data_IF_842546603079
#
_entry.id   IF_842546603079
#
_cell.length_a   1.000
_cell.length_b   1.000
_cell.length_c   1.000
_cell.angle_alpha   90.00
_cell.angle_beta   90.00
_cell.angle_gamma   90.00
#
_symmetry.space_group_name_H-M   'P 1'
#
loop_
_entity.id
_entity.type
_entity.pdbx_description
1 polymer ?
#
# COMPACT_ATOMS: atom_id res chain seq x y z
N UNK A 1 4.38 -43.66 10.02
CA UNK A 1 3.05 -43.68 10.66
C UNK A 1 3.56 -42.32 11.95
N UNK A 2 2.69 -41.42 11.50
CA UNK A 2 1.89 -40.67 12.33
C UNK A 2 0.98 -39.66 11.75
N UNK A 3 -0.26 -40.09 11.71
CA UNK A 3 -1.30 -39.39 11.15
C UNK A 3 -1.94 -38.59 12.20
N UNK A 4 -1.41 -36.99 11.33
CA UNK A 4 -2.24 -36.25 11.97
C UNK A 4 -3.40 -35.96 11.81
N UNK A 5 -4.52 -36.64 12.77
CA UNK A 5 -5.86 -36.26 12.70
C UNK A 5 -6.37 -35.04 13.13
N UNK A 6 -6.63 -34.29 11.93
CA UNK A 6 -7.40 -32.94 12.26
C UNK A 6 -8.58 -32.99 12.21
N UNK A 7 -8.74 -33.33 13.73
CA UNK A 7 -10.70 -33.17 14.14
C UNK A 7 -10.92 -31.84 13.67
N UNK A 8 -12.16 -31.90 12.71
CA UNK A 8 -12.38 -31.11 12.41
C UNK A 8 -13.35 -30.71 13.52
N UNK A 9 -13.80 -29.05 13.97
CA UNK A 9 -14.47 -28.61 15.53
C UNK A 9 -15.13 -27.23 14.97
N UNK A 10 -16.24 -27.29 15.88
CA UNK A 10 -16.76 -26.01 15.57
C UNK A 10 -16.75 -24.96 17.07
N UNK A 11 -16.86 -24.00 17.00
CA UNK A 11 -16.74 -22.59 17.79
C UNK A 11 -17.80 -22.03 17.35
N UNK A 12 -18.17 -21.45 18.88
CA UNK A 12 -19.17 -20.56 18.79
C UNK A 12 -18.53 -19.17 19.45
N UNK A 13 -18.56 -17.99 18.54
CA UNK A 13 -18.20 -16.80 19.04
C UNK A 13 -19.55 -15.84 19.09
N UNK A 14 -20.01 -15.33 20.13
CA UNK A 14 -21.00 -14.68 20.42
C UNK A 14 -21.05 -13.25 20.36
N UNK A 15 -21.54 -12.50 19.38
CA UNK A 15 -21.69 -11.09 19.30
C UNK A 15 -22.38 -10.38 20.27
N UNK A 16 -21.43 -9.15 20.78
CA UNK A 16 -22.14 -8.71 21.91
C UNK A 16 -23.58 -7.30 21.79
N UNK A 17 -23.26 -7.07 20.52
CA UNK A 17 -24.69 -6.60 20.06
C UNK A 17 -24.81 -6.08 18.66
N UNK A 18 -25.97 -6.08 17.93
CA UNK A 18 -26.43 -5.69 16.38
C UNK A 18 -25.14 -4.98 15.86
N UNK A 19 -24.77 -4.03 16.34
CA UNK A 19 -23.45 -2.74 15.40
C UNK A 19 -22.46 -3.74 14.73
N UNK A 20 -22.09 -4.48 16.09
CA UNK A 20 -21.05 -5.43 15.71
C UNK A 20 -20.71 -6.32 15.40
N UNK A 21 -22.12 -6.91 15.08
CA UNK A 21 -22.86 -8.37 14.11
C UNK A 21 -22.52 -7.47 12.43
N UNK A 22 -23.53 -6.52 12.30
CA UNK A 22 -23.82 -5.96 11.12
C UNK A 22 -21.81 -5.75 10.67
N UNK A 23 -21.66 -5.14 11.59
CA UNK A 23 -19.76 -4.47 11.17
C UNK A 23 -18.80 -5.98 10.76
N UNK A 24 -19.29 -6.77 11.87
CA UNK A 24 -18.22 -7.90 10.69
C UNK A 24 -18.71 -8.72 10.00
N UNK A 25 -20.36 -8.78 9.73
CA UNK A 25 -20.77 -9.22 8.29
C UNK A 25 -20.18 -8.87 7.17
N UNK A 26 -20.36 -7.09 7.18
CA UNK A 26 -20.18 -6.43 6.35
C UNK A 26 -21.39 -6.51 4.74
N UNK A 27 -21.42 -5.85 4.40
CA UNK A 27 -22.80 -5.70 3.35
C UNK A 27 -22.59 -7.09 2.52
N UNK A 28 -23.89 -7.46 2.41
CA UNK A 28 -24.26 -9.26 1.65
C UNK A 28 -23.41 -10.10 2.23
N UNK A 29 -22.53 -9.91 3.81
CA UNK A 29 -22.34 -10.88 4.03
C UNK A 29 -20.36 -11.17 3.39
N UNK A 30 -20.70 -9.74 2.73
CA UNK A 30 -18.56 -9.91 2.11
C UNK A 30 -17.42 -10.58 3.28
N UNK A 31 -17.58 -10.05 4.19
CA UNK A 31 -16.88 -9.80 5.25
C UNK A 31 -16.48 -11.95 5.44
N UNK A 32 -17.76 -12.32 6.12
CA UNK A 32 -17.63 -13.69 6.01
C UNK A 32 -17.02 -14.15 4.76
N UNK A 33 -17.52 -13.95 3.78
CA UNK A 33 -16.88 -15.01 2.89
C UNK A 33 -15.50 -14.67 2.45
N UNK A 34 -14.88 -13.61 2.90
CA UNK A 34 -13.42 -13.38 2.77
C UNK A 34 -12.74 -14.13 3.87
N UNK A 35 -13.71 -14.56 5.01
CA UNK A 35 -12.96 -15.24 6.33
C UNK A 35 -12.85 -16.84 6.19
N UNK A 36 -14.13 -17.31 5.20
CA UNK A 36 -14.08 -18.31 4.64
C UNK A 36 -13.54 -19.10 3.61
N UNK A 37 -13.15 -18.27 2.72
CA UNK A 37 -12.05 -18.07 1.67
C UNK A 37 -10.30 -17.93 1.96
N UNK A 38 -10.27 -16.82 3.11
CA UNK A 38 -9.09 -17.06 3.53
C UNK A 38 -8.49 -17.92 4.53
N UNK A 39 -9.21 -18.18 5.54
CA UNK A 39 -9.18 -19.43 6.44
C UNK A 39 -9.79 -20.92 6.37
N UNK A 40 -9.91 -21.08 5.13
CA UNK A 40 -10.31 -22.39 5.14
C UNK A 40 -11.96 -23.24 6.00
N UNK A 41 -12.59 -22.10 6.47
CA UNK A 41 -13.26 -22.31 7.26
C UNK A 41 -15.17 -22.07 6.94
N UNK A 42 -15.63 -22.49 7.69
CA UNK A 42 -16.92 -22.08 7.14
C UNK A 42 -17.77 -21.53 8.89
N UNK A 43 -18.71 -20.18 8.30
CA UNK A 43 -19.12 -19.31 9.19
C UNK A 43 -20.69 -19.18 9.07
N UNK A 44 -21.47 -19.57 9.98
CA UNK A 44 -23.10 -19.30 9.81
C UNK A 44 -23.38 -18.74 11.09
N UNK A 45 -23.70 -17.93 10.19
CA UNK A 45 -24.69 -16.91 11.63
C UNK A 45 -26.09 -17.07 12.07
N UNK A 46 -26.28 -17.17 13.15
CA UNK A 46 -27.63 -17.69 14.11
C UNK A 46 -27.53 -16.69 14.46
N UNK A 47 -28.89 -15.63 14.89
CA UNK A 47 -29.06 -14.74 16.34
C UNK A 47 -27.68 -13.77 16.52
N UNK A 48 -27.17 -14.64 17.72
CA UNK A 48 -26.09 -13.52 18.04
C UNK A 48 -24.91 -14.32 18.13
N UNK A 49 -25.12 -15.56 17.90
CA UNK A 49 -23.99 -16.42 17.36
C UNK A 49 -23.52 -16.90 15.96
N UNK A 50 -21.83 -16.72 15.77
CA UNK A 50 -21.50 -16.94 14.40
C UNK A 50 -20.69 -18.18 15.32
N UNK A 51 -21.54 -19.17 14.03
CA UNK A 51 -20.27 -20.77 14.50
C UNK A 51 -19.53 -20.86 13.25
N UNK A 52 -18.55 -21.31 13.98
CA UNK A 52 -17.15 -21.60 13.11
C UNK A 52 -16.62 -22.99 12.82
N UNK A 53 -16.55 -23.39 11.80
CA UNK A 53 -16.15 -24.66 11.37
C UNK A 53 -15.61 -25.15 10.23
N UNK A 54 -14.19 -26.06 11.05
CA UNK A 54 -12.86 -26.42 10.22
C UNK A 54 -12.09 -27.10 10.56
N UNK A 55 -10.65 -26.85 10.90
CA UNK A 55 -10.18 -27.47 11.50
C UNK A 55 -9.77 -27.01 12.55
N UNK A 56 -8.99 -27.28 13.64
CA UNK A 56 -9.04 -26.43 14.85
C UNK A 56 -8.25 -25.63 14.85
N UNK A 57 -6.89 -25.48 13.93
CA UNK A 57 -6.04 -23.84 14.38
C UNK A 57 -6.65 -22.83 13.39
N UNK A 58 -7.38 -23.40 12.00
CA UNK A 58 -8.30 -22.09 11.14
C UNK A 58 -9.33 -21.82 12.26
N UNK A 59 -9.88 -23.18 13.25
CA UNK A 59 -11.18 -21.90 13.71
C UNK A 59 -10.83 -21.20 15.04
N UNK A 60 -9.69 -21.58 15.92
CA UNK A 60 -9.06 -20.88 16.30
C UNK A 60 -8.35 -19.53 16.10
N UNK A 61 -7.56 -19.27 15.05
CA UNK A 61 -7.50 -18.25 14.12
C UNK A 61 -8.55 -17.55 13.96
N UNK A 62 -9.55 -17.98 13.45
CA UNK A 62 -10.74 -17.33 12.92
C UNK A 62 -11.37 -16.25 14.32
N UNK A 63 -11.57 -17.36 14.81
CA UNK A 63 -11.94 -16.72 16.78
C UNK A 63 -11.65 -15.67 16.97
N UNK A 64 -10.18 -15.82 17.12
CA UNK A 64 -9.26 -14.59 17.36
C UNK A 64 -9.06 -13.21 16.27
N UNK A 65 -9.11 -13.40 14.93
CA UNK A 65 -9.56 -12.70 14.26
C UNK A 65 -10.93 -11.85 14.46
N UNK A 66 -11.87 -12.80 14.81
CA UNK A 66 -13.37 -11.90 14.76
C UNK A 66 -13.31 -11.29 16.10
N UNK A 67 -12.74 -11.37 16.91
CA UNK A 67 -12.36 -10.63 18.58
C UNK A 67 -11.97 -9.54 18.16
N UNK A 68 -10.31 -9.44 17.48
CA UNK A 68 -10.06 -7.93 17.40
C UNK A 68 -10.55 -7.14 16.33
N UNK A 69 -10.94 -7.78 15.52
CA UNK A 69 -12.05 -7.34 14.83
C UNK A 69 -13.46 -6.49 15.29
N UNK A 70 -14.34 -7.28 16.18
CA UNK A 70 -14.99 -6.90 17.36
C UNK A 70 -14.42 -5.38 17.70
N UNK A 71 -13.83 -5.93 18.66
CA UNK A 71 -12.29 -4.25 19.49
C UNK A 71 -12.56 -3.05 18.47
N UNK A 72 -12.02 -3.56 17.33
CA UNK A 72 -11.90 -1.93 16.76
C UNK A 72 -13.71 -1.65 16.09
N UNK A 73 -14.26 -2.37 15.53
CA UNK A 73 -15.67 -1.83 16.02
C UNK A 73 -16.53 -1.11 17.02
N UNK A 74 -16.39 -1.54 18.07
CA UNK A 74 -16.30 -1.09 19.51
C UNK A 74 -15.92 -0.07 19.70
N UNK A 75 -14.60 0.35 18.92
CA UNK A 75 -14.23 1.72 19.29
C UNK A 75 -14.50 2.53 18.21
N UNK A 76 -15.40 2.35 17.90
CA UNK A 76 -15.73 3.04 16.60
C UNK A 76 -15.15 3.38 15.09
N UNK A 77 -14.68 1.99 14.74
CA UNK A 77 -13.77 2.20 13.30
C UNK A 77 -14.52 1.00 12.63
N UNK A 78 -14.95 1.91 11.43
CA UNK A 78 -15.38 1.09 10.18
C UNK A 78 -14.64 -0.20 9.32
N UNK A 79 -14.90 -1.21 9.76
CA UNK A 79 -14.17 -2.02 8.69
C UNK A 79 -14.22 -1.82 7.29
N UNK A 80 -13.36 -2.13 6.54
CA UNK A 80 -13.25 -2.58 5.10
C UNK A 80 -12.71 -3.96 4.71
N UNK A 81 -13.01 -4.39 3.25
CA UNK A 81 -11.78 -5.62 3.36
C UNK A 81 -10.84 -5.98 3.08
N UNK A 82 -10.20 -4.43 3.28
CA UNK A 82 -8.15 -4.70 3.50
C UNK A 82 -7.89 -5.09 4.50
N UNK A 83 -9.08 -4.48 5.74
CA UNK A 83 -8.83 -4.90 7.29
C UNK A 83 -9.03 -6.43 7.93
N UNK A 84 -9.65 -7.03 6.96
CA UNK A 84 -10.07 -8.80 6.89
C UNK A 84 -8.78 -9.34 6.67
N UNK A 85 -8.49 -9.03 4.82
CA UNK A 85 -7.03 -9.74 4.78
C UNK A 85 -5.94 -9.56 5.70
N UNK A 86 -5.92 -8.28 6.36
CA UNK A 86 -4.72 -7.30 6.71
C UNK A 86 -4.37 -7.93 8.60
N UNK A 87 -6.00 -8.63 9.03
CA UNK A 87 -6.09 -9.50 10.19
C UNK A 87 -5.79 -10.87 9.99
N UNK A 88 -6.18 -11.37 8.65
CA UNK A 88 -5.59 -13.36 8.40
C UNK A 88 -4.49 -13.12 8.38
N UNK A 89 -3.49 -11.97 7.30
CA UNK A 89 -2.13 -12.31 7.41
C UNK A 89 -1.77 -11.73 8.85
N UNK A 90 -1.97 -11.48 9.81
CA UNK A 90 -1.06 -11.11 11.27
C UNK A 90 -1.61 -12.23 11.96
N UNK A 91 -2.87 -13.28 11.73
CA UNK A 91 -2.74 -14.11 12.59
C UNK A 91 -2.13 -15.22 11.54
N UNK A 92 -1.79 -15.60 10.74
CA UNK A 92 -1.03 -16.82 9.90
C UNK A 92 0.51 -16.08 10.29
N UNK A 93 0.69 -14.96 10.39
CA UNK A 93 2.33 -14.70 11.25
C UNK A 93 2.43 -14.60 12.68
N UNK A 94 1.44 -15.09 13.46
CA UNK A 94 1.14 -14.60 15.35
C UNK A 94 1.40 -13.56 15.59
N UNK A 95 1.06 -12.45 14.48
CA UNK A 95 1.57 -10.93 15.24
C UNK A 95 -0.26 -10.26 15.16
N UNK A 96 -0.87 -10.72 15.25
CA UNK A 96 -2.08 -10.34 15.53
C UNK A 96 -3.00 -9.52 16.65
N UNK A 97 -2.18 -9.81 17.99
CA UNK A 97 -1.66 -8.94 18.87
C UNK A 97 -1.26 -7.48 18.91
N UNK A 98 -1.07 -7.21 18.07
CA UNK A 98 -0.84 -5.75 17.67
C UNK A 98 -1.73 -5.22 16.37
N UNK A 99 -2.36 -6.04 16.35
CA UNK A 99 -3.86 -5.62 15.13
C UNK A 99 -4.12 -4.15 15.42
N UNK A 100 -4.89 -4.52 16.92
CA UNK A 100 -5.45 -2.88 16.89
C UNK A 100 -4.60 -1.47 17.12
N UNK A 101 -3.17 -1.66 17.61
CA UNK A 101 -2.53 -0.32 17.08
C UNK A 101 -2.51 0.41 16.34
N UNK A 102 -2.31 -1.09 15.56
CA UNK A 102 -2.47 -0.37 13.41
C UNK A 102 -3.61 1.21 13.13
N UNK A 103 -4.21 1.05 14.30
CA UNK A 103 -5.63 1.97 14.26
C UNK A 103 -5.67 2.85 15.16
N UNK A 104 -4.61 3.08 16.01
CA UNK A 104 -4.35 3.95 16.51
C UNK A 104 -4.29 5.37 15.65
N UNK A 105 -3.38 5.43 14.60
CA UNK A 105 -2.92 6.74 14.26
C UNK A 105 -3.49 6.72 12.73
N UNK A 106 -3.78 8.19 12.98
CA UNK A 106 -4.88 8.64 11.20
C UNK A 106 -3.82 9.33 10.63
N UNK A 107 -3.47 8.67 9.55
CA UNK A 107 -2.71 9.34 8.45
C UNK A 107 -3.60 10.69 8.07
N UNK A 108 -4.65 10.43 7.28
CA UNK A 108 -5.44 11.44 6.46
C UNK A 108 -6.96 11.16 6.32
N UNK A 109 -8.11 11.66 6.61
CA UNK A 109 -8.90 11.60 5.98
C UNK A 109 -8.90 11.86 4.42
N UNK A 110 -9.94 10.28 3.70
CA UNK A 110 -10.18 10.79 2.35
C UNK A 110 -11.34 11.87 2.25
N UNK A 111 -11.90 12.00 0.61
CA UNK A 111 -12.72 13.38 0.28
C UNK A 111 -14.15 12.31 1.31
N UNK A 112 -14.11 11.74 1.83
CA UNK A 112 -15.71 10.99 1.96
C UNK A 112 -15.67 10.93 3.36
N UNK A 113 -14.66 11.32 3.89
CA UNK A 113 -14.14 11.10 5.49
C UNK A 113 -13.67 10.15 6.00
N UNK A 114 -13.61 9.30 5.55
CA UNK A 114 -13.23 7.76 5.54
C UNK A 114 -11.46 8.07 6.09
N UNK A 115 -11.25 7.13 7.34
CA UNK A 115 -10.11 6.97 7.54
C UNK A 115 -8.78 6.66 6.92
N UNK A 116 -7.80 7.28 6.48
CA UNK A 116 -6.40 6.26 5.93
C UNK A 116 -5.57 6.19 6.91
N UNK A 117 -5.11 4.31 6.90
CA UNK A 117 -4.64 4.07 8.07
C UNK A 117 -3.68 2.77 7.23
N UNK A 118 -2.79 2.74 7.54
CA UNK A 118 -1.65 1.56 7.84
C UNK A 118 -2.43 0.33 7.78
N UNK A 119 -1.97 -0.81 6.84
CA UNK A 119 -2.90 -2.23 7.10
C UNK A 119 -1.94 -3.25 7.50
N UNK A 120 -0.34 -3.19 8.06
CA UNK A 120 0.77 -4.07 8.64
C UNK A 120 1.64 -3.25 8.90
N UNK A 121 2.39 -3.63 9.64
CA UNK A 121 3.79 -3.38 10.07
C UNK A 121 4.85 -2.84 9.00
N UNK A 122 4.80 -3.02 7.69
CA UNK A 122 5.96 -2.58 7.26
C UNK A 122 5.05 -1.61 6.56
N UNK A 123 3.66 -1.21 6.35
CA UNK A 123 3.03 -0.01 6.24
C UNK A 123 3.21 1.39 7.01
N UNK A 124 3.42 0.38 8.40
CA UNK A 124 3.88 1.38 9.59
C UNK A 124 4.85 2.03 9.97
N UNK A 125 6.19 1.09 9.67
CA UNK A 125 7.46 1.26 9.39
C UNK A 125 7.56 2.06 8.40
N UNK A 126 7.13 1.90 7.17
CA UNK A 126 7.02 3.24 5.77
C UNK A 126 6.72 4.73 6.63
N UNK A 127 5.23 5.11 6.97
CA UNK A 127 4.68 5.72 7.13
C UNK A 127 5.81 6.61 8.27
N UNK A 128 6.15 5.71 9.13
CA UNK A 128 6.86 6.44 10.46
C UNK A 128 8.53 6.87 9.47
N UNK A 129 9.12 6.37 8.98
CA UNK A 129 10.27 6.46 8.21
C UNK A 129 10.13 8.04 7.17
N UNK A 130 9.22 8.16 6.63
CA UNK A 130 8.72 9.30 6.11
C UNK A 130 8.81 10.13 6.64
N UNK A 131 8.00 10.48 8.14
CA UNK A 131 7.88 11.23 9.04
C UNK A 131 9.12 11.71 10.16
N UNK A 132 9.82 10.64 10.01
CA UNK A 132 11.17 11.03 10.51
C UNK A 132 12.23 11.50 10.23
N UNK A 133 12.37 11.31 8.47
CA UNK A 133 13.69 11.24 7.94
C UNK A 133 13.17 12.11 6.53
N UNK A 134 13.96 13.19 6.23
CA UNK A 134 14.14 13.99 5.02
C UNK A 134 13.82 13.19 3.47
N UNK A 135 14.73 12.09 3.74
CA UNK A 135 14.73 10.98 2.12
C UNK A 135 14.41 9.74 2.39
N UNK A 136 13.02 8.95 2.39
CA UNK A 136 12.56 7.44 2.73
C UNK A 136 12.43 6.88 0.96
N UNK A 137 13.17 5.68 1.41
CA UNK A 137 12.86 4.78 0.30
C UNK A 137 11.76 3.75 0.28
N UNK A 138 11.11 3.62 -0.75
CA UNK A 138 9.82 2.41 -0.42
C UNK A 138 10.28 1.43 -1.32
N UNK A 139 10.48 0.57 -1.17
CA UNK A 139 11.44 -0.77 -1.62
C UNK A 139 10.60 -2.16 -1.89
N UNK A 140 9.37 -2.38 -2.97
CA UNK A 140 9.15 -4.13 -2.70
C UNK A 140 7.71 -3.90 -3.60
N UNK A 141 7.27 -5.09 -3.23
CA UNK A 141 6.43 -5.26 -4.56
C UNK A 141 4.78 -4.40 -4.59
N UNK A 142 4.69 -4.80 -5.91
CA UNK A 142 3.77 -3.71 -6.07
C UNK A 142 1.83 -4.54 -5.34
N UNK A 143 1.53 -3.27 -5.15
CA UNK A 143 0.70 -3.90 -3.75
C UNK A 143 0.81 -3.67 -2.54
N UNK A 144 1.88 -3.13 -2.09
CA UNK A 144 2.01 -3.06 -0.76
C UNK A 144 1.61 -1.86 -0.33
N UNK A 145 1.20 -0.93 -0.85
CA UNK A 145 0.55 0.61 -0.74
C UNK A 145 1.56 1.66 -0.76
N UNK A 146 2.99 1.45 -1.00
CA UNK A 146 4.18 2.44 -0.79
C UNK A 146 3.32 3.75 -1.65
N UNK A 147 2.99 3.74 -2.91
CA UNK A 147 2.69 4.74 -4.05
C UNK A 147 1.51 5.54 -3.06
N UNK A 148 0.17 4.81 -2.55
CA UNK A 148 -0.88 5.18 -2.13
C UNK A 148 -0.40 5.88 -0.83
N UNK A 149 0.17 5.06 0.03
CA UNK A 149 0.72 6.09 1.48
C UNK A 149 1.56 7.44 1.43
N UNK A 150 2.61 6.95 0.44
CA UNK A 150 3.59 8.27 0.24
C UNK A 150 2.27 10.01 -0.41
N UNK A 151 1.34 9.55 -1.29
CA UNK A 151 0.45 9.95 -1.95
C UNK A 151 -0.21 10.77 -0.07
N UNK A 152 -0.75 9.86 0.44
CA UNK A 152 -1.84 10.32 1.48
C UNK A 152 -0.95 11.19 2.69
N UNK A 153 0.48 10.61 2.57
CA UNK A 153 1.52 11.61 3.64
C UNK A 153 1.69 12.97 3.22
N UNK A 154 1.84 13.11 1.55
CA UNK A 154 2.11 14.80 0.77
C UNK A 154 1.16 15.19 1.71
N UNK A 155 -0.45 14.32 1.00
CA UNK A 155 -1.56 15.56 0.79
C UNK A 155 -1.99 15.80 2.85
N UNK A 156 -1.83 14.87 3.73
CA UNK A 156 -1.62 15.37 4.44
C UNK A 156 -1.03 16.44 5.42
N UNK A 157 0.75 16.37 4.94
CA UNK A 157 1.68 17.66 5.09
C UNK A 157 1.44 18.95 4.68
N UNK A 158 0.74 18.70 3.21
CA UNK A 158 0.03 19.72 2.54
C UNK A 158 -0.88 20.97 3.55
N UNK A 159 -1.87 19.62 4.09
CA UNK A 159 -2.75 20.08 4.97
C UNK A 159 -2.94 20.90 5.87
N UNK A 160 -1.31 20.31 6.47
CA UNK A 160 -1.24 20.74 8.03
C UNK A 160 -0.08 21.83 7.95
N UNK A 161 0.65 22.29 6.50
CA UNK A 161 1.47 23.60 6.03
C UNK A 161 2.62 23.06 6.55
N UNK A 162 2.76 21.92 6.32
CA UNK A 162 4.39 21.40 6.58
C UNK A 162 5.09 21.78 5.44
N UNK A 163 4.79 21.57 4.34
CA UNK A 163 4.74 21.76 2.98
C UNK A 163 3.88 22.67 2.08
N UNK A 164 4.08 23.73 1.28
CA UNK A 164 3.73 24.49 0.22
C UNK A 164 3.00 23.98 -1.12
N UNK A 165 4.08 22.70 -1.50
CA UNK A 165 3.89 22.14 -2.60
C UNK A 165 3.80 20.83 -2.44
N UNK A 166 3.51 19.52 -3.23
CA UNK A 166 3.30 18.19 -3.83
C UNK A 166 4.33 18.24 -5.30
N UNK A 167 5.08 17.77 -5.21
CA UNK A 167 5.48 16.87 -6.19
C UNK A 167 5.93 15.84 -6.81
N UNK A 168 5.04 15.26 -8.16
CA UNK A 168 4.86 13.98 -7.91
C UNK A 168 5.24 13.17 -9.24
N UNK A 169 6.67 11.94 -9.77
CA UNK A 169 7.18 12.38 -10.57
C UNK A 169 7.45 10.71 -10.71
N UNK A 170 7.76 10.72 -12.13
CA UNK A 170 7.90 8.91 -12.49
C UNK A 170 8.86 9.40 -14.00
N UNK A 171 9.29 8.08 -13.94
CA UNK A 171 10.62 7.93 -14.95
C UNK A 171 9.81 7.74 -15.83
N UNK A 172 9.89 8.43 -17.31
CA UNK A 172 9.51 7.77 -18.54
C UNK A 172 10.48 6.91 -19.15
N UNK A 173 9.80 5.36 -19.60
CA UNK A 173 10.61 3.83 -19.55
C UNK A 173 9.21 3.83 -20.44
N UNK A 174 9.71 3.12 -21.62
CA UNK A 174 8.92 2.65 -22.83
C UNK A 174 9.00 1.09 -22.54
N UNK A 175 8.04 0.72 -21.51
CA UNK A 175 7.63 -0.41 -21.05
C UNK A 175 6.98 -1.16 -22.14
N UNK A 176 6.91 -2.07 -22.65
CA UNK A 176 6.32 -3.04 -23.96
C UNK A 176 6.03 -2.28 -25.83
N UNK A 177 5.78 -0.71 -25.06
CA UNK A 177 5.17 0.17 -26.26
C UNK A 177 6.57 1.02 -26.47
N UNK A 178 6.94 1.36 -27.88
CA UNK A 178 7.51 2.83 -27.96
C UNK A 178 6.50 4.06 -27.62
N UNK A 179 7.23 5.03 -26.44
CA UNK A 179 6.51 6.21 -26.74
C UNK A 179 6.64 7.01 -27.93
N UNK A 180 7.17 6.41 -28.84
CA UNK A 180 7.14 7.34 -30.24
C UNK A 180 5.84 7.18 -30.76
N UNK A 181 5.07 5.74 -30.25
CA UNK A 181 3.85 5.34 -31.28
C UNK A 181 2.43 6.04 -30.37
N UNK A 182 2.39 6.68 -29.47
CA UNK A 182 1.37 7.39 -28.86
C UNK A 182 0.77 9.10 -29.93
N UNK A 183 -0.06 9.20 -30.24
CA UNK A 183 -0.28 10.27 -31.00
C UNK A 183 -0.70 11.73 -30.15
N UNK A 184 -0.11 12.58 -30.15
CA UNK A 184 -0.46 14.18 -29.03
C UNK A 184 0.86 14.56 -28.69
N UNK A 185 1.32 15.56 -28.24
CA UNK A 185 2.11 16.23 -27.48
C UNK A 185 2.80 15.24 -26.09
N UNK A 186 4.26 15.66 -26.00
CA UNK A 186 4.73 14.92 -24.82
C UNK A 186 4.48 14.68 -23.88
N UNK A 187 3.09 15.50 -23.19
CA UNK A 187 2.27 15.32 -21.85
C UNK A 187 1.62 14.83 -21.73
N UNK A 188 0.55 14.35 -23.14
CA UNK A 188 -0.32 13.52 -23.63
C UNK A 188 0.01 12.06 -23.04
N UNK A 189 1.34 12.07 -24.14
CA UNK A 189 2.03 10.54 -23.86
C UNK A 189 2.65 9.97 -23.11
N UNK A 190 2.40 11.03 -22.16
CA UNK A 190 3.22 10.23 -20.25
C UNK A 190 2.36 10.30 -19.49
N UNK A 191 1.19 10.85 -19.66
CA UNK A 191 0.22 10.72 -19.31
C UNK A 191 -0.67 9.21 -18.86
N UNK A 192 -0.61 8.29 -19.68
CA UNK A 192 -1.44 7.10 -19.08
C UNK A 192 -0.11 6.68 -17.90
N UNK A 193 0.65 6.51 -18.12
CA UNK A 193 1.90 6.15 -17.01
C UNK A 193 2.33 6.56 -15.62
N UNK A 194 1.31 8.00 -15.45
CA UNK A 194 0.95 9.06 -14.50
C UNK A 194 -0.50 8.77 -13.52
N UNK A 195 -1.61 7.67 -14.27
CA UNK A 195 -2.53 7.60 -14.16
C UNK A 195 -2.44 7.18 -12.47
N UNK A 196 -1.85 6.22 -12.06
CA UNK A 196 -2.14 5.65 -10.73
C UNK A 196 -1.55 6.58 -9.75
N UNK A 197 -0.88 7.55 -10.03
CA UNK A 197 -0.50 9.18 -9.46
C UNK A 197 -1.93 10.08 -9.15
N UNK A 198 -2.77 10.02 -10.01
CA UNK A 198 -3.74 10.43 -10.24
C UNK A 198 -4.92 9.55 -9.86
N UNK A 199 -4.80 8.74 -9.57
CA UNK A 199 -5.80 7.61 -9.37
C UNK A 199 -6.16 7.93 -7.53
N UNK A 200 -4.74 7.65 -6.90
CA UNK A 200 -4.51 8.14 -5.59
C UNK A 200 -5.30 9.74 -5.11
N UNK A 201 -4.56 10.64 -5.80
CA UNK A 201 -5.24 11.96 -5.52
C UNK A 201 -6.62 11.88 -5.50
N UNK A 202 -7.55 11.51 -6.42
CA UNK A 202 -8.24 11.63 -7.18
C UNK A 202 -9.50 11.21 -5.71
N UNK A 203 -8.94 9.55 -4.82
CA UNK A 203 -9.17 8.69 -3.76
C UNK A 203 -8.91 10.01 -2.70
N UNK A 204 -8.10 10.46 -2.59
CA UNK A 204 -7.91 11.19 -1.29
C UNK A 204 -8.86 12.41 -0.88
N UNK A 205 -8.38 13.37 -1.88
CA UNK A 205 -9.09 14.92 -2.04
C UNK A 205 -10.32 15.32 -2.96
N UNK A 206 -10.32 14.29 -4.21
CA UNK A 206 -11.48 14.27 -5.15
C UNK A 206 -10.92 15.04 -6.16
N UNK A 207 -11.32 14.55 -7.68
CA UNK A 207 -10.74 15.11 -9.31
C UNK A 207 -11.01 16.97 -8.86
N UNK A 208 -11.79 17.18 -8.90
CA UNK A 208 -11.95 18.70 -9.48
C UNK A 208 -11.13 19.27 -8.20
N UNK A 209 -10.62 18.74 -6.84
CA UNK A 209 -10.16 19.41 -5.86
C UNK A 209 -8.61 19.40 -6.81
N UNK A 210 -8.25 18.30 -6.28
CA UNK A 210 -7.29 17.75 -7.47
C UNK A 210 -6.46 18.54 -8.50
N UNK A 211 -7.47 18.56 -9.43
CA UNK A 211 -7.35 19.73 -10.36
C UNK A 211 -7.25 21.07 -10.39
N UNK A 212 -7.87 21.23 -9.44
CA UNK A 212 -7.63 23.02 -8.73
C UNK A 212 -5.97 23.26 -7.90
N UNK A 213 -5.90 22.31 -7.38
CA UNK A 213 -4.22 22.25 -7.05
C UNK A 213 -3.49 22.21 -7.91
N UNK A 214 -3.47 21.19 -8.96
CA UNK A 214 -2.60 21.67 -10.27
C UNK A 214 -2.86 22.81 -10.92
N UNK A 215 -4.09 23.01 -11.15
CA UNK A 215 -4.00 24.31 -12.16
C UNK A 215 -3.16 26.15 -11.23
N UNK A 216 -2.84 25.67 -9.99
CA UNK A 216 -2.51 26.69 -8.97
C UNK A 216 -1.25 26.18 -8.63
N UNK A 217 -0.53 24.98 -9.49
CA UNK A 217 0.95 24.68 -9.13
C UNK A 217 1.14 24.17 -7.69
N UNK A 218 0.59 24.12 -7.06
CA UNK A 218 0.22 23.50 -5.65
C UNK A 218 0.61 21.80 -5.87
N UNK A 219 0.10 21.57 -6.68
CA UNK A 219 0.30 19.69 -7.08
C UNK A 219 0.89 19.94 -8.41
N UNK A 220 1.96 19.28 -8.43
CA UNK A 220 2.37 19.25 -9.90
C UNK A 220 2.88 17.60 -10.17
N UNK A 221 2.18 17.19 -11.32
CA UNK A 221 2.44 15.97 -11.61
C UNK A 221 3.24 15.73 -12.90
N UNK A 222 4.22 15.34 -12.93
CA UNK A 222 5.83 15.39 -14.20
C UNK A 222 6.47 14.47 -14.48
N UNK A 223 7.07 14.02 -15.95
CA UNK A 223 7.82 12.99 -15.56
C UNK A 223 9.40 14.01 -15.12
N UNK A 224 10.08 12.85 -14.69
CA UNK A 224 11.63 13.18 -14.26
C UNK A 224 12.37 14.05 -14.98
N UNK A 225 12.07 13.92 -15.92
CA UNK A 225 12.76 15.51 -16.82
C UNK A 225 12.74 16.66 -16.68
N UNK A 226 11.52 17.17 -16.08
CA UNK A 226 11.42 18.52 -15.31
C UNK A 226 11.95 18.69 -13.99
N UNK A 227 12.55 17.87 -13.14
CA UNK A 227 13.13 17.90 -12.15
C UNK A 227 14.65 18.73 -12.27
N UNK A 228 15.12 18.37 -13.61
CA UNK A 228 16.20 19.33 -13.28
C UNK A 228 16.39 20.80 -13.86
N UNK A 229 17.91 21.03 -12.96
CA UNK A 229 18.11 22.68 -12.39
C UNK A 229 16.53 23.16 -11.32
N UNK A 230 16.22 22.15 -10.81
CA UNK A 230 15.12 23.14 -9.92
C UNK A 230 16.19 22.89 -8.28
N UNK A 231 15.29 23.60 -7.41
CA UNK A 231 15.68 22.97 -5.84
C UNK A 231 14.50 23.13 -5.22
N UNK A 232 14.44 22.18 -4.94
CA UNK A 232 12.74 22.04 -3.94
C UNK A 232 12.53 22.07 -2.58
N UNK A 233 12.74 23.22 -2.41
CA UNK A 233 11.81 24.23 -1.22
C UNK A 233 10.59 23.71 -0.95
N UNK A 234 10.26 23.45 0.35
CA UNK A 234 9.38 23.41 0.99
C UNK A 234 8.11 22.74 0.70
N UNK A 235 8.49 21.55 -0.04
CA UNK A 235 7.92 20.54 -1.26
C UNK A 235 7.73 19.13 -0.38
N UNK A 236 6.86 18.30 -0.45
CA UNK A 236 6.59 17.18 -0.71
C UNK A 236 6.69 16.33 -1.82
N UNK A 237 8.10 15.45 -2.42
CA UNK A 237 8.67 15.26 -4.01
C UNK A 237 8.33 13.51 -3.40
N UNK A 238 7.78 13.17 -4.50
CA UNK A 238 7.65 11.65 -4.74
C UNK A 238 7.90 11.17 -5.78
N UNK A 239 8.98 10.56 -6.13
CA UNK A 239 9.43 9.59 -7.43
C UNK A 239 9.38 7.93 -7.03
N UNK A 240 7.99 8.21 -8.09
CA UNK A 240 7.63 6.72 -8.11
C UNK A 240 8.17 5.60 -8.87
N UNK A 241 7.93 4.35 -9.30
CA UNK A 241 8.84 3.82 -9.95
C UNK A 241 10.26 3.94 -10.65
N UNK A 242 10.93 4.24 -9.11
CA UNK A 242 12.41 4.00 -9.09
C UNK A 242 13.20 3.23 -9.74
N UNK A 243 12.84 1.93 -9.32
CA UNK A 243 13.94 0.93 -10.39
C UNK A 243 14.22 1.30 -11.76
N UNK A 244 13.36 2.03 -12.58
CA UNK A 244 13.44 1.88 -14.12
C UNK A 244 14.06 3.87 -13.97
N UNK A 245 14.73 3.84 -12.61
CA UNK A 245 16.22 4.96 -13.03
C UNK A 245 17.19 4.60 -13.20
N UNK A 246 17.89 5.54 -13.97
CA UNK A 246 19.26 5.39 -14.64
C UNK A 246 20.52 5.56 -13.05
N UNK A 247 21.88 5.76 -12.56
CA UNK A 247 22.74 6.26 -11.47
C UNK A 247 22.54 7.73 -11.93
N UNK A 248 22.85 8.40 -13.35
CA UNK A 248 22.74 9.41 -13.67
C UNK A 248 21.36 10.54 -12.95
N UNK A 249 19.94 9.70 -13.25
CA UNK A 249 18.77 10.14 -13.16
C UNK A 249 18.66 10.65 -11.60
N UNK A 250 19.16 9.21 -10.56
CA UNK A 250 19.11 8.94 -8.94
C UNK A 250 19.61 10.50 -8.72
N UNK A 251 21.31 10.25 -8.91
CA UNK A 251 21.82 11.49 -8.52
C UNK A 251 20.89 13.03 -9.09
N UNK A 252 20.92 13.21 -10.16
CA UNK A 252 19.94 14.31 -10.44
C UNK A 252 19.06 14.68 -9.64
N UNK A 253 18.07 13.68 -9.63
CA UNK A 253 16.76 13.96 -8.67
C UNK A 253 17.27 14.12 -6.31
N UNK A 254 17.86 12.96 -6.58
CA UNK A 254 18.50 13.16 -4.97
C UNK A 254 18.51 14.83 -4.44
N UNK A 255 19.64 14.81 -5.73
CA UNK A 255 20.16 16.43 -5.22
C UNK A 255 19.35 17.87 -5.72
N UNK A 256 18.19 17.37 -6.04
CA UNK A 256 17.02 18.35 -5.63
C UNK A 256 16.07 18.92 -4.65
N UNK A 257 17.01 17.96 -3.45
CA UNK A 257 15.86 18.19 -2.08
C UNK A 257 16.42 19.32 -1.36
N UNK A 258 15.86 20.07 -1.14
CA UNK A 258 15.75 21.71 -0.66
C UNK A 258 15.58 21.60 0.81
N UNK A 259 15.45 22.69 1.42
CA UNK A 259 15.45 23.19 2.63
C UNK A 259 13.17 22.83 2.97
N UNK A 260 12.72 22.47 4.36
CA UNK A 260 11.84 22.30 4.85
C UNK A 260 11.09 21.46 3.68
N UNK A 261 12.07 20.69 2.76
CA UNK A 261 11.10 19.50 2.28
C UNK A 261 11.72 17.98 2.33
N UNK A 262 10.31 17.09 1.89
CA UNK A 262 10.53 15.69 2.47
C UNK A 262 10.70 15.07 0.91
N UNK A 263 11.67 13.82 0.66
CA UNK A 263 11.43 13.14 -0.01
C UNK A 263 11.52 11.65 -0.51
N UNK A 264 10.49 11.07 -0.86
CA UNK A 264 10.24 9.76 -0.85
C UNK A 264 10.50 8.91 -2.68
N UNK A 265 11.39 8.00 -2.51
CA UNK A 265 11.48 7.45 -3.80
C UNK A 265 10.93 5.85 -3.42
N UNK A 266 9.78 5.47 -4.40
CA UNK A 266 9.50 4.48 -4.69
C UNK A 266 9.92 3.60 -5.65
N UNK A 267 9.63 2.05 -5.35
CA UNK A 267 10.07 1.36 -6.36
C UNK A 267 10.02 -0.38 -6.00
N UNK A 268 10.45 -1.12 -6.55
CA UNK A 268 10.17 -2.65 -7.26
C UNK A 268 11.46 -2.99 -8.07
N UNK A 269 12.72 -3.73 -7.41
CA UNK A 269 13.54 -3.91 -7.55
C UNK A 269 13.14 -5.09 -8.61
N UNK A 270 12.59 -5.87 -8.46
CA UNK A 270 11.93 -7.30 -9.45
C UNK A 270 11.60 -6.60 -10.59
N UNK A 271 10.85 -5.54 -11.11
CA UNK A 271 10.32 -5.06 -12.17
C UNK A 271 11.13 -3.61 -12.64
N UNK A 272 12.55 -4.38 -13.23
CA UNK A 272 13.72 -3.77 -13.60
C UNK A 272 13.14 -3.54 -15.36
N UNK A 273 12.61 -1.97 -15.59
CA UNK A 273 12.12 -2.48 -17.51
C UNK A 273 13.62 -0.94 -17.67
N UNK A 274 14.64 -1.32 -17.47
CA UNK A 274 15.51 -0.54 -18.05
C UNK A 274 16.14 -1.13 -19.17
N UNK A 275 17.18 -0.66 -20.55
CA UNK A 275 17.65 -1.47 -21.46
C UNK A 275 18.82 -2.33 -20.93
N UNK A 276 18.73 -3.60 -21.32
CA UNK A 276 19.95 -4.19 -21.23
C UNK A 276 21.26 -3.82 -20.85
N UNK A 277 22.18 -4.44 -19.78
CA UNK A 277 23.33 -3.47 -19.27
C UNK A 277 23.50 -1.82 -18.60
N UNK A 278 22.20 -1.31 -18.53
CA UNK A 278 22.07 -0.11 -17.89
C UNK A 278 21.76 -0.86 -16.18
N UNK A 279 22.87 -0.60 -15.47
CA UNK A 279 22.22 -0.97 -13.76
C UNK A 279 21.07 0.64 -13.21
N UNK A 280 19.88 -0.25 -12.49
CA UNK A 280 19.13 0.81 -11.73
C UNK A 280 19.88 1.51 -10.94
N UNK A 281 19.62 3.06 -10.88
CA UNK A 281 19.68 4.10 -9.97
C UNK A 281 19.50 3.54 -8.59
N UNK A 282 17.88 2.93 -8.68
CA UNK A 282 17.59 2.71 -7.38
C UNK A 282 18.51 1.70 -6.79
N UNK A 283 18.85 0.25 -6.95
CA UNK A 283 19.59 -1.16 -6.39
C UNK A 283 21.03 -0.29 -6.43
N UNK A 284 21.40 1.04 -6.83
CA UNK A 284 23.07 1.54 -6.48
C UNK A 284 22.78 2.28 -5.35
N UNK A 285 21.67 3.33 -5.60
CA UNK A 285 21.79 4.22 -4.26
C UNK A 285 21.14 3.38 -2.68
N UNK A 286 20.95 2.10 -2.93
CA UNK A 286 20.83 0.90 -1.87
C UNK A 286 21.85 1.05 -0.78
N UNK A 287 22.64 0.79 -2.03
CA UNK A 287 23.99 0.33 -1.71
C UNK A 287 24.87 1.82 -1.37
N UNK A 288 24.85 2.83 -1.78
CA UNK A 288 25.71 4.08 -1.60
C UNK A 288 25.28 4.95 -0.44
N UNK A 289 23.93 4.86 -0.60
CA UNK A 289 23.41 5.95 0.67
C UNK A 289 22.89 5.21 2.12
N UNK A 290 23.07 3.91 2.56
CA UNK A 290 22.27 3.33 3.36
C UNK A 290 23.23 3.44 5.11
N UNK A 291 24.09 4.46 4.85
CA UNK A 291 24.78 5.04 6.22
C UNK A 291 24.59 6.94 6.08
N UNK A 292 24.13 7.26 5.25
CA UNK A 292 23.59 8.93 5.65
C UNK A 292 22.53 8.60 6.34
N UNK A 293 22.89 10.05 7.46
CA UNK A 293 21.48 10.33 8.23
C UNK A 293 20.48 10.81 8.01
N UNK A 294 19.52 10.33 8.51
CA UNK A 294 18.36 10.99 7.68
C UNK A 294 17.79 10.75 6.24
N UNK A 295 18.38 9.08 6.13
CA UNK A 295 17.84 8.82 4.92
C UNK A 295 17.28 7.06 5.47
N UNK A 296 16.30 6.63 4.91
CA UNK A 296 15.96 5.72 5.68
C UNK A 296 15.69 4.96 4.12
N UNK A 297 15.31 3.14 4.59
CA UNK A 297 15.13 2.49 3.47
C UNK A 297 14.04 1.23 4.31
N UNK A 298 12.70 1.17 3.70
CA UNK A 298 11.85 -0.05 4.07
C UNK A 298 11.97 -0.43 3.10
N UNK A 299 12.04 -1.67 3.30
CA UNK A 299 11.84 -3.24 2.21
C UNK A 299 10.45 -3.58 2.69
N UNK A 300 9.72 -3.71 1.55
CA UNK A 300 8.40 -4.16 1.90
C UNK A 300 8.80 -6.20 1.11
N UNK A 301 8.31 -6.61 1.60
CA UNK A 301 7.71 -8.03 0.99
C UNK A 301 6.16 -8.24 0.51
N UNK A 302 6.80 -9.40 -0.35
CA UNK A 302 5.11 -10.14 -0.86
C UNK A 302 4.15 -10.35 0.45
N UNK A 303 4.38 -10.44 1.53
CA UNK A 303 3.92 -10.38 2.68
C UNK A 303 2.56 -9.38 2.83
N UNK A 304 3.37 -8.24 3.11
CA UNK A 304 3.18 -6.68 2.89
C UNK A 304 1.60 -6.02 2.48
N UNK A 305 1.84 -7.47 0.78
CA UNK A 305 0.92 -6.93 -0.35
C UNK A 305 -0.73 -6.81 0.45
N UNK A 306 -1.60 -6.06 0.09
CA UNK A 306 -3.07 -6.34 0.44
C UNK A 306 -3.31 -6.52 -0.37
N UNK A 307 -4.23 -7.31 -1.31
CA UNK A 307 -5.02 -7.19 -2.69
C UNK A 307 -6.00 -8.09 -2.21
N UNK A 308 -7.26 -8.41 -2.99
CA UNK A 308 -8.39 -8.89 -2.88
C UNK A 308 -8.06 -10.34 -3.17
N UNK A 309 -8.33 -11.49 -2.63
CA UNK A 309 -8.50 -12.75 -2.38
C UNK A 309 -8.25 -13.29 -3.71
N UNK A 310 -9.35 -13.58 -4.91
CA UNK A 310 -9.38 -13.40 -5.63
C UNK A 310 -8.29 -13.52 -6.71
N UNK A 311 -7.56 -12.22 -6.64
CA UNK A 311 -6.59 -11.69 -7.46
C UNK A 311 -5.03 -12.62 -6.60
N UNK A 312 -5.13 -12.70 -5.26
CA UNK A 312 -3.81 -13.47 -5.05
C UNK A 312 -4.09 -14.97 -5.78
N UNK A 313 -5.55 -15.70 -5.79
CA UNK A 313 -5.31 -17.16 -6.13
C UNK A 313 -5.02 -17.22 -7.92
N UNK A 314 -5.59 -16.07 -8.54
CA UNK A 314 -5.11 -16.14 -9.48
C UNK A 314 -3.54 -16.45 -10.29
N UNK A 315 -3.24 -15.01 -9.05
CA UNK A 315 -1.45 -15.33 -9.39
C UNK A 315 -0.79 -16.54 -8.99
N UNK A 316 -1.36 -16.85 -8.09
CA UNK A 316 -0.55 -18.13 -7.69
C UNK A 316 -0.82 -19.33 -8.53
N UNK A 317 -2.18 -18.94 -9.37
CA UNK A 317 -2.57 -20.41 -10.37
C UNK A 317 -1.22 -20.08 -11.67
N UNK A 318 -1.51 -18.99 -12.18
CA UNK A 318 -0.35 -18.64 -13.43
C UNK A 318 1.31 -19.30 -12.72
N UNK A 319 1.46 -18.78 -11.38
CA UNK A 319 3.18 -19.54 -10.88
C UNK A 319 2.84 -20.30 -11.17
N UNK A 320 1.92 -21.78 -10.44
CA UNK A 320 2.08 -22.71 -10.55
C UNK A 320 2.24 -23.28 -12.07
N UNK A 321 1.33 -22.92 -13.03
CA UNK A 321 1.75 -23.43 -14.28
C UNK A 321 3.32 -22.77 -14.89
N UNK A 322 3.39 -22.00 -14.45
CA UNK A 322 5.21 -21.19 -14.78
C UNK A 322 6.13 -22.26 -14.30
N UNK A 323 6.15 -23.06 -13.50
CA UNK A 323 6.98 -23.53 -12.59
C UNK A 323 6.75 -25.09 -13.13
N UNK A 324 5.60 -25.97 -13.57
CA UNK A 324 5.31 -26.89 -14.27
C UNK A 324 5.95 -26.99 -15.86
N UNK A 325 6.02 -25.58 -16.44
CA UNK A 325 6.83 -25.55 -17.60
C UNK A 325 8.11 -25.66 -17.72
N UNK A 326 8.87 -25.76 -16.46
CA UNK A 326 10.25 -25.98 -15.95
C UNK A 326 10.99 -27.18 -15.78
#
# INVERSE_FOLDING_TARGET
MDENTTGSIEKTFRVSNPEVEVGLLGTQDQFVKLLEEGMGVSISPFGEDLKIKGDSLQVDQTVDILMKLAELIKNGIRLNSTDIVSAMKMADRGTLDYFTDLYKEVIIKDRQGRSIRVKNFGQRQYVKAISENDLTFGIGPAGTGKTFLAVSMAVASLKRGDVDKIILTRPAVEAGESLGFLPGDLKEKVDPYLRPIYDALYQIIGAEHTQRLMDRGVIEVAPLAYMRGRTLDSAFVILDEAQNTTNAQMKMFLTRLGFGSKMVVNGDISQIDLPHGTRSGLVNAQKILQHIKNIDFVTFSADDVVRHPVVASIINAYEKEETTKR
#
